data_IF_164002215319
#
_entry.id   IF_164002215319
#
_cell.length_a   1.000
_cell.length_b   1.000
_cell.length_c   1.000
_cell.angle_alpha   90.00
_cell.angle_beta   90.00
_cell.angle_gamma   90.00
#
_symmetry.space_group_name_H-M   'P 1'
#
loop_
_entity.id
_entity.type
_entity.pdbx_description
1 polymer ?
#
# COMPACT_ATOMS: atom_id res chain seq x y z
N UNK A 1 6.39 -13.60 4.49
CA UNK A 1 5.01 -13.44 4.42
C UNK A 1 4.88 -12.68 3.25
N UNK A 2 4.27 -12.32 2.09
CA UNK A 2 3.89 -11.22 1.17
C UNK A 2 2.45 -10.33 1.48
N UNK A 3 2.80 -8.92 2.01
CA UNK A 3 1.98 -8.36 2.11
C UNK A 3 1.19 -7.75 1.39
N UNK A 4 0.41 -7.80 0.70
CA UNK A 4 -0.30 -7.21 -0.37
C UNK A 4 -1.13 -6.57 -0.18
N UNK A 5 -1.33 -5.34 0.07
CA UNK A 5 -2.36 -4.22 0.54
C UNK A 5 -1.13 -3.46 1.45
N UNK A 6 -1.09 -2.08 1.25
CA UNK A 6 -0.14 -0.97 1.55
C UNK A 6 -0.38 -0.60 2.93
N UNK A 7 -0.24 -1.12 4.36
CA UNK A 7 -0.43 -0.52 5.16
C UNK A 7 1.08 -0.81 5.88
N UNK A 8 1.82 0.52 5.70
CA UNK A 8 3.56 -0.21 6.32
C UNK A 8 3.83 0.58 7.73
N UNK A 9 2.60 0.60 8.18
CA UNK A 9 2.84 0.77 9.72
C UNK A 9 2.31 -0.51 10.61
N UNK A 10 2.43 -0.85 11.90
CA UNK A 10 2.25 -1.39 12.62
C UNK A 10 0.73 -1.00 13.75
N UNK A 11 -0.16 -1.82 13.42
CA UNK A 11 -1.53 -0.76 14.49
C UNK A 11 -1.12 -1.74 15.94
N UNK A 12 -0.74 -0.42 16.54
CA UNK A 12 -0.51 -1.03 17.83
C UNK A 12 -1.08 0.05 18.95
N UNK A 13 -2.90 -0.37 19.01
CA UNK A 13 -3.49 0.36 19.46
C UNK A 13 -3.75 -0.43 20.50
N UNK A 14 -4.40 -0.19 21.62
CA UNK A 14 -5.55 -1.08 23.07
C UNK A 14 -6.47 -0.67 22.72
N UNK A 15 -7.01 -1.99 22.65
CA UNK A 15 -8.53 -2.47 22.01
C UNK A 15 -9.31 -1.17 22.77
N UNK A 16 -9.32 -0.68 23.96
CA UNK A 16 -10.20 0.33 24.50
C UNK A 16 -10.36 1.46 24.04
N UNK A 17 -8.74 2.06 23.45
CA UNK A 17 -8.27 2.91 22.44
C UNK A 17 -8.98 3.09 20.96
N UNK A 18 -9.20 1.88 20.16
CA UNK A 18 -9.88 1.12 19.47
C UNK A 18 -11.43 1.65 19.53
N UNK A 19 -12.05 0.83 20.28
CA UNK A 19 -13.83 1.12 20.66
C UNK A 19 -14.06 3.21 20.71
N UNK A 20 -13.44 3.32 21.99
CA UNK A 20 -13.36 4.96 21.95
C UNK A 20 -13.60 5.63 20.59
N UNK A 21 -12.32 5.38 19.98
CA UNK A 21 -12.11 5.79 18.55
C UNK A 21 -13.59 6.05 17.58
N UNK A 22 -14.09 4.28 17.50
CA UNK A 22 -14.99 4.19 16.65
C UNK A 22 -16.48 4.94 17.01
N UNK A 23 -16.72 4.92 18.53
CA UNK A 23 -17.83 5.67 18.67
C UNK A 23 -17.97 6.83 18.61
N UNK A 24 -16.77 7.53 18.69
CA UNK A 24 -16.67 8.96 18.19
C UNK A 24 -16.35 9.18 16.96
N UNK A 25 -15.94 8.29 15.92
CA UNK A 25 -16.08 8.22 14.39
C UNK A 25 -17.85 7.77 14.17
N UNK A 26 -18.25 7.55 14.66
CA UNK A 26 -19.88 7.14 14.63
C UNK A 26 -20.46 8.21 14.70
N UNK A 27 -20.29 8.76 16.04
CA UNK A 27 -21.20 10.18 16.02
C UNK A 27 -20.78 11.22 15.31
N UNK A 28 -19.40 11.29 14.93
CA UNK A 28 -19.35 12.46 14.07
C UNK A 28 -19.73 12.24 12.80
N UNK A 29 -20.06 11.04 11.96
CA UNK A 29 -20.47 10.65 10.66
C UNK A 29 -21.99 10.88 11.07
N UNK A 30 -22.89 10.49 11.98
CA UNK A 30 -23.90 10.72 12.30
C UNK A 30 -24.54 11.84 12.25
N UNK A 31 -23.70 12.79 13.08
CA UNK A 31 -23.75 14.46 12.87
C UNK A 31 -23.79 15.03 11.47
N UNK A 32 -23.73 14.37 10.11
CA UNK A 32 -22.95 14.87 8.99
C UNK A 32 -24.57 13.67 8.19
N UNK A 33 -25.22 12.82 8.85
CA UNK A 33 -26.20 12.50 8.03
C UNK A 33 -27.34 13.56 7.76
N UNK A 34 -27.67 13.36 5.95
CA UNK A 34 -28.68 14.42 5.30
C UNK A 34 -30.14 13.48 5.62
N UNK A 35 -31.17 14.54 5.69
CA UNK A 35 -32.32 13.95 5.84
C UNK A 35 -32.86 13.01 4.86
N UNK A 36 -32.10 12.84 4.06
CA UNK A 36 -32.54 11.34 2.47
C UNK A 36 -31.58 10.22 3.45
N UNK A 37 -30.90 10.50 4.39
CA UNK A 37 -30.16 9.34 5.53
C UNK A 37 -28.37 8.98 4.84
N UNK A 38 -28.16 9.56 4.13
CA UNK A 38 -26.61 9.37 3.35
C UNK A 38 -25.63 10.41 3.78
N UNK A 39 -24.84 10.09 4.01
CA UNK A 39 -23.03 10.51 4.48
C UNK A 39 -22.54 11.22 3.21
N UNK A 40 -21.97 12.54 3.35
CA UNK A 40 -21.86 13.46 2.25
C UNK A 40 -20.59 13.26 2.58
N UNK A 41 -19.52 12.04 1.64
CA UNK A 41 -17.80 11.90 1.67
C UNK A 41 -17.21 13.02 0.56
N UNK A 42 -15.94 13.09 0.64
CA UNK A 42 -14.86 13.55 -0.50
C UNK A 42 -13.43 12.25 0.05
N UNK A 43 -13.09 11.92 -1.20
CA UNK A 43 -12.03 11.49 -0.83
C UNK A 43 -11.40 11.54 -2.03
N UNK A 44 -9.83 11.62 -1.64
CA UNK A 44 -8.92 11.56 -2.26
C UNK A 44 -7.81 10.70 -2.56
N UNK A 45 -8.23 9.93 -4.27
CA UNK A 45 -7.73 8.60 -4.15
C UNK A 45 -6.02 8.63 -4.70
N UNK A 46 -5.09 8.55 -4.14
CA UNK A 46 -4.24 8.60 -4.80
C UNK A 46 -3.58 6.77 -5.64
N UNK A 47 -3.95 7.08 -6.89
CA UNK A 47 -3.44 5.24 -7.61
C UNK A 47 -1.93 5.66 -8.01
N UNK A 48 -1.41 4.57 -7.40
CA UNK A 48 0.19 4.02 -7.96
C UNK A 48 0.43 3.03 -8.75
N UNK A 49 0.56 2.80 -10.06
CA UNK A 49 0.77 1.65 -10.22
C UNK A 49 2.66 1.28 -10.11
N UNK A 50 2.71 -0.04 -9.56
CA UNK A 50 3.64 -0.78 -9.13
C UNK A 50 3.78 -1.98 -9.94
N UNK A 51 5.01 -1.27 -10.24
CA UNK A 51 5.41 -2.69 -11.57
C UNK A 51 6.73 -3.63 -10.44
N UNK A 52 6.47 -4.53 -10.76
CA UNK A 52 7.64 -5.37 -10.11
C UNK A 52 8.61 -5.74 -10.92
N UNK A 53 9.90 -5.62 -10.79
CA UNK A 53 10.80 -5.53 -11.80
C UNK A 53 11.54 -7.15 -12.04
N UNK A 54 11.69 -7.44 -13.43
CA UNK A 54 12.21 -8.53 -13.98
C UNK A 54 12.98 -9.04 -12.99
N UNK A 55 13.44 -10.16 -12.18
CA UNK A 55 14.08 -11.22 -11.88
C UNK A 55 15.24 -11.10 -12.39
N UNK A 56 16.69 -10.37 -11.59
CA UNK A 56 17.78 -10.62 -12.27
C UNK A 56 18.68 -12.20 -11.41
N UNK A 57 18.05 -12.83 -10.59
CA UNK A 57 18.74 -13.72 -10.06
C UNK A 57 17.26 -14.46 -9.91
N UNK A 58 17.82 -16.09 -9.88
CA UNK A 58 17.19 -17.58 -10.15
C UNK A 58 16.67 -17.77 -8.77
N UNK A 59 16.07 -18.88 -8.14
CA UNK A 59 15.41 -19.16 -6.86
C UNK A 59 16.70 -19.61 -6.24
N UNK A 60 17.88 -19.90 -6.71
CA UNK A 60 18.95 -20.65 -6.47
C UNK A 60 19.90 -19.42 -5.99
N UNK A 61 19.35 -18.38 -6.19
CA UNK A 61 20.73 -17.50 -6.12
C UNK A 61 21.72 -16.89 -7.10
N UNK A 62 21.63 -17.76 -8.23
CA UNK A 62 22.22 -17.16 -9.73
C UNK A 62 21.75 -16.04 -9.87
N UNK A 63 23.27 -14.94 -10.88
CA UNK A 63 22.57 -14.02 -11.64
C UNK A 63 21.79 -14.47 -13.24
N UNK A 64 21.32 -13.95 -13.63
CA UNK A 64 20.73 -14.19 -14.62
C UNK A 64 21.51 -12.72 -15.80
N UNK A 65 22.18 -13.43 -16.77
CA UNK A 65 23.13 -13.08 -17.66
C UNK A 65 21.84 -12.89 -19.06
N UNK A 66 21.76 -12.20 -19.83
CA UNK A 66 21.18 -12.24 -21.06
C UNK A 66 22.29 -11.79 -22.22
N UNK A 67 22.17 -12.59 -23.34
CA UNK A 67 22.80 -12.75 -24.00
C UNK A 67 23.40 -11.03 -24.62
N UNK A 68 22.09 -10.37 -24.99
CA UNK A 68 22.22 -8.66 -25.38
C UNK A 68 22.60 -7.68 -24.41
N UNK A 69 22.84 -8.41 -23.09
CA UNK A 69 24.01 -7.77 -22.13
C UNK A 69 25.51 -8.24 -21.79
N UNK A 70 26.20 -8.92 -22.99
CA UNK A 70 27.18 -9.41 -22.38
C UNK A 70 28.02 -8.43 -23.53
N UNK A 71 29.13 -7.77 -23.03
CA UNK A 71 30.16 -6.83 -24.20
C UNK A 71 29.66 -5.10 -23.75
N UNK A 72 28.31 -4.99 -22.99
CA UNK A 72 28.04 -3.89 -22.53
C UNK A 72 28.73 -3.11 -21.08
N UNK A 73 29.22 -2.80 -21.29
CA UNK A 73 29.88 -1.88 -20.07
C UNK A 73 28.82 -1.96 -19.11
N UNK A 74 29.45 -1.72 -17.72
CA UNK A 74 28.51 -2.22 -16.15
C UNK A 74 27.29 -0.94 -16.37
N UNK A 75 26.08 -1.30 -16.21
CA UNK A 75 25.16 -0.31 -16.57
C UNK A 75 25.18 0.95 -15.28
N UNK A 76 24.98 2.25 -15.71
CA UNK A 76 25.40 3.17 -14.52
C UNK A 76 24.08 2.89 -13.75
N UNK A 77 23.65 3.37 -12.78
CA UNK A 77 22.84 3.17 -11.83
C UNK A 77 22.24 4.72 -12.31
N UNK A 78 21.11 4.72 -13.05
CA UNK A 78 20.36 5.97 -12.91
C UNK A 78 19.24 6.11 -11.79
#
# INVERSE_FOLDING_TARGET
MRRWGAYPFERSAPRQAARRFRQALGDALDARRRADGTIALTFEVIYGHAWKAVPRTTAEGHGIVRIEDIGKGRPKNR
#
